data_IF_294485757755
#
_entry.id   IF_294485757755
#
_cell.length_a   1.000
_cell.length_b   1.000
_cell.length_c   1.000
_cell.angle_alpha   90.00
_cell.angle_beta   90.00
_cell.angle_gamma   90.00
#
_symmetry.space_group_name_H-M   'P 1'
#
loop_
_entity.id
_entity.type
_entity.pdbx_description
1 polymer ?
#
# COMPACT_ATOMS: atom_id res chain seq x y z
N UNK A 1 2.31 -22.11 29.44
CA UNK A 1 0.97 -21.85 28.85
C UNK A 1 0.57 -20.49 29.03
N UNK A 2 -0.35 -20.71 30.63
CA UNK A 2 -1.00 -19.89 31.28
C UNK A 2 0.06 -18.62 31.87
N UNK A 3 1.40 -18.85 31.66
CA UNK A 3 2.22 -17.61 31.94
C UNK A 3 2.38 -16.50 31.18
N UNK A 4 2.21 -17.45 29.48
CA UNK A 4 2.00 -16.44 28.60
C UNK A 4 0.50 -15.60 28.10
N UNK A 5 -0.14 -16.73 28.56
CA UNK A 5 -1.44 -16.29 28.35
C UNK A 5 -1.71 -14.76 29.53
N UNK A 6 -1.65 -15.06 30.75
CA UNK A 6 -1.58 -13.96 31.84
C UNK A 6 -0.80 -12.59 31.40
N UNK A 7 0.40 -12.33 30.50
CA UNK A 7 1.06 -11.71 30.15
C UNK A 7 -0.13 -11.19 28.57
N UNK A 8 -0.37 -11.97 27.94
CA UNK A 8 -1.36 -11.39 26.82
C UNK A 8 -2.32 -10.37 27.40
N UNK A 9 -2.72 -11.14 28.66
CA UNK A 9 -4.12 -10.45 29.37
C UNK A 9 -3.88 -9.20 30.73
N UNK A 10 -2.54 -9.29 29.91
CA UNK A 10 -2.15 -8.08 31.07
C UNK A 10 -1.45 -7.09 29.99
N UNK A 11 -1.29 -7.26 28.70
CA UNK A 11 -0.82 -6.56 27.55
C UNK A 11 -2.11 -5.84 27.23
N UNK A 12 -3.04 -6.46 27.27
CA UNK A 12 -4.27 -6.19 26.11
C UNK A 12 -5.58 -5.75 26.95
N UNK A 13 -5.83 -6.42 27.82
CA UNK A 13 -7.01 -6.33 28.72
C UNK A 13 -8.10 -6.84 28.51
N UNK A 14 -7.86 -8.17 27.58
CA UNK A 14 -9.09 -9.35 27.41
C UNK A 14 -9.01 -10.30 28.26
N UNK A 15 -10.44 -11.19 28.44
CA UNK A 15 -10.46 -12.29 29.65
C UNK A 15 -10.13 -13.22 28.93
N UNK A 16 -9.63 -14.52 29.93
CA UNK A 16 -8.81 -15.33 29.34
C UNK A 16 -9.58 -16.62 28.59
N UNK A 17 -11.36 -16.51 28.52
CA UNK A 17 -11.98 -16.61 27.80
C UNK A 17 -11.97 -16.81 26.14
N UNK A 18 -11.37 -15.31 25.94
CA UNK A 18 -11.10 -14.46 24.95
C UNK A 18 -10.18 -15.13 24.08
N UNK A 19 -9.37 -15.38 24.60
CA UNK A 19 -7.83 -15.99 24.16
C UNK A 19 -8.06 -17.69 23.76
N UNK A 20 -7.84 -17.71 22.45
CA UNK A 20 -7.49 -18.95 21.35
C UNK A 20 -6.40 -19.82 21.53
N UNK A 21 -5.79 -21.41 21.61
CA UNK A 21 -5.22 -21.53 22.29
C UNK A 21 -4.79 -22.30 20.42
N UNK A 22 -3.33 -22.41 19.97
CA UNK A 22 -3.25 -23.17 18.60
C UNK A 22 -1.87 -23.79 18.42
N UNK A 23 -1.30 -24.09 17.45
CA UNK A 23 -0.77 -24.50 17.25
C UNK A 23 -0.36 -24.78 15.65
N UNK A 24 0.26 -23.96 15.63
CA UNK A 24 0.52 -23.82 13.79
C UNK A 24 1.68 -24.88 12.76
N UNK A 25 1.88 -25.74 13.98
CA UNK A 25 3.27 -26.84 14.06
C UNK A 25 2.12 -28.17 13.55
N UNK A 26 1.02 -28.33 14.25
CA UNK A 26 0.23 -29.38 14.55
C UNK A 26 -0.95 -29.16 13.90
N UNK A 27 -1.81 -27.98 13.70
CA UNK A 27 -2.65 -27.55 13.08
C UNK A 27 -4.02 -27.33 14.08
N UNK A 28 -3.53 -27.99 15.84
CA UNK A 28 -4.66 -27.76 16.85
C UNK A 28 -4.95 -26.57 16.86
N UNK A 29 -6.35 -26.26 17.18
CA UNK A 29 -6.89 -24.96 17.84
C UNK A 29 -7.28 -24.02 15.99
N UNK A 30 -6.64 -24.00 15.27
CA UNK A 30 -6.90 -23.31 13.51
C UNK A 30 -8.25 -23.27 13.51
N UNK A 31 -9.30 -24.41 13.41
CA UNK A 31 -10.16 -24.43 13.07
C UNK A 31 -11.08 -23.74 14.18
N UNK A 32 -10.93 -23.66 15.19
CA UNK A 32 -11.63 -22.65 15.98
C UNK A 32 -11.12 -21.44 16.04
N UNK A 33 -10.26 -20.97 15.32
CA UNK A 33 -9.66 -19.56 14.98
C UNK A 33 -10.82 -19.26 13.90
N UNK A 34 -10.60 -20.02 13.00
CA UNK A 34 -11.53 -19.80 12.08
C UNK A 34 -12.96 -19.46 12.14
N UNK A 35 -13.55 -20.14 12.67
CA UNK A 35 -14.66 -20.08 13.21
C UNK A 35 -15.05 -18.45 14.24
N UNK A 36 -14.49 -18.40 14.76
CA UNK A 36 -14.39 -17.33 15.95
C UNK A 36 -14.10 -16.08 15.12
N UNK A 37 -13.18 -16.22 13.88
CA UNK A 37 -13.24 -15.15 13.09
C UNK A 37 -14.36 -14.74 12.18
N UNK A 38 -15.36 -15.94 11.78
CA UNK A 38 -16.73 -15.70 10.90
C UNK A 38 -17.77 -15.33 11.98
N UNK A 39 -17.61 -15.64 13.28
CA UNK A 39 -18.29 -15.78 14.51
C UNK A 39 -18.39 -13.85 14.77
N UNK A 40 -17.05 -13.50 14.97
CA UNK A 40 -16.90 -12.12 16.09
C UNK A 40 -16.81 -11.05 15.04
N UNK A 41 -15.91 -11.17 13.83
CA UNK A 41 -15.47 -10.40 12.79
C UNK A 41 -16.38 -9.51 12.13
N UNK A 42 -17.16 -8.74 12.14
CA UNK A 42 -18.41 -7.92 11.39
C UNK A 42 -18.01 -7.99 10.15
N UNK A 43 -19.06 -8.47 8.79
CA UNK A 43 -18.49 -8.30 7.64
C UNK A 43 -18.20 -6.46 7.04
N UNK A 44 -17.42 -6.55 6.21
CA UNK A 44 -17.68 -5.23 5.42
C UNK A 44 -18.64 -4.35 5.35
N UNK A 45 -19.07 -3.60 5.82
CA UNK A 45 -19.73 -2.12 5.34
C UNK A 45 -19.89 -1.77 4.31
N UNK A 46 -21.02 -1.37 3.37
CA UNK A 46 -20.87 -0.56 1.91
C UNK A 46 -22.08 -0.91 0.95
N UNK A 47 -22.44 0.27 0.73
CA UNK A 47 -23.32 -0.29 -0.62
C UNK A 47 -23.07 -0.50 -1.90
N UNK A 48 -23.50 -1.75 -2.24
CA UNK A 48 -23.40 -1.81 -3.69
C UNK A 48 -24.02 -1.32 -5.01
N UNK A 49 -25.07 -0.52 -4.60
CA UNK A 49 -25.69 1.06 -5.61
C UNK A 49 -25.06 2.16 -5.25
N UNK A 50 -24.15 2.77 -4.33
CA UNK A 50 -23.70 3.71 -4.64
C UNK A 50 -22.31 4.14 -5.47
N UNK A 51 -22.32 5.26 -5.99
CA UNK A 51 -21.44 5.49 -6.43
C UNK A 51 -20.18 4.97 -6.42
N UNK A 52 -19.18 4.40 -7.09
CA UNK A 52 -17.77 3.96 -6.67
C UNK A 52 -16.71 4.54 -5.85
N UNK A 53 -16.34 4.01 -4.51
CA UNK A 53 -15.75 4.81 -3.94
C UNK A 53 -14.49 3.15 -3.18
N UNK A 54 -13.45 3.41 -4.28
CA UNK A 54 -12.43 2.66 -3.48
C UNK A 54 -10.65 3.26 -3.30
N UNK A 55 -10.56 2.53 -1.92
CA UNK A 55 -9.47 3.59 -1.50
C UNK A 55 -7.89 2.27 -2.04
N UNK A 56 -7.05 3.16 -1.97
CA UNK A 56 -5.79 2.74 -2.68
C UNK A 56 -4.74 2.93 -1.71
N UNK A 57 -4.30 1.65 -1.02
CA UNK A 57 -3.70 1.36 0.33
C UNK A 57 -2.02 1.09 -0.10
N UNK A 58 -2.10 0.46 -1.64
CA UNK A 58 -0.79 0.12 -1.53
C UNK A 58 -0.44 0.27 -3.30
N UNK A 59 0.57 0.11 -3.65
CA UNK A 59 0.93 -0.02 -5.65
C UNK A 59 2.29 -0.59 -5.71
N UNK A 60 2.13 -1.03 -6.67
CA UNK A 60 3.91 -1.56 -7.28
C UNK A 60 4.23 -1.61 -8.54
N UNK A 61 5.46 -1.03 -9.14
CA UNK A 61 6.01 -1.14 -10.38
C UNK A 61 6.22 -2.32 -11.06
N UNK A 62 5.29 -2.48 -12.21
CA UNK A 62 5.32 -3.59 -13.07
C UNK A 62 5.94 -3.46 -14.43
N UNK A 63 7.08 -3.95 -15.09
CA UNK A 63 7.79 -2.85 -16.40
C UNK A 63 6.98 -3.38 -17.08
N UNK A 64 6.09 -3.89 -17.87
CA UNK A 64 4.99 -4.56 -18.63
C UNK A 64 3.90 -4.31 -18.80
N UNK A 65 3.41 -3.76 -17.34
CA UNK A 65 2.02 -3.26 -17.15
C UNK A 65 2.04 -1.95 -16.77
N UNK A 66 2.87 -1.39 -16.07
CA UNK A 66 3.09 0.02 -14.87
C UNK A 66 2.88 -0.40 -13.91
N UNK A 67 2.09 0.64 -13.96
CA UNK A 67 1.72 0.89 -11.86
C UNK A 67 0.76 -0.18 -11.84
N UNK A 68 0.26 -1.06 -10.78
CA UNK A 68 -0.79 -2.02 -10.15
C UNK A 68 -0.98 -1.26 -8.99
N UNK A 69 -2.08 -0.62 -9.04
CA UNK A 69 -3.04 -0.10 -7.77
C UNK A 69 -3.62 -1.07 -7.05
N UNK A 70 -3.24 -1.06 -5.53
CA UNK A 70 -4.35 -2.17 -4.81
C UNK A 70 -5.09 -1.50 -4.00
N UNK A 71 -6.34 -1.69 -3.93
CA UNK A 71 -7.72 -0.93 -3.38
C UNK A 71 -8.53 -1.91 -2.58
N UNK A 72 -9.24 -1.27 -2.25
CA UNK A 72 -10.44 -1.71 -1.07
C UNK A 72 -12.07 -1.00 -1.63
N UNK A 73 -12.73 -1.63 -1.91
CA UNK A 73 -13.91 -0.95 -2.57
C UNK A 73 -14.86 -0.59 -1.27
N UNK A 74 -15.26 0.72 -0.94
CA UNK A 74 -15.85 0.93 0.04
C UNK A 74 -17.47 1.25 -0.19
N UNK A 75 -17.69 1.13 -1.64
CA UNK A 75 -19.22 1.38 -1.94
C UNK A 75 -18.86 1.19 -3.49
N UNK A 76 -20.19 0.65 -4.06
CA UNK A 76 -20.32 0.74 -5.51
C UNK A 76 -19.48 -0.40 -5.97
N UNK A 77 -18.90 -0.92 -7.22
CA UNK A 77 -18.58 -1.27 -7.91
C UNK A 77 -17.28 -0.75 -8.91
N UNK A 78 -16.50 -1.72 -9.36
CA UNK A 78 -15.45 -1.10 -10.47
C UNK A 78 -15.66 -2.44 -11.39
N UNK A 79 -15.65 -2.13 -12.64
CA UNK A 79 -15.79 -3.06 -13.97
C UNK A 79 -14.53 -2.88 -14.62
N UNK A 80 -14.29 -4.03 -15.09
CA UNK A 80 -13.03 -3.96 -16.16
C UNK A 80 -13.40 -2.92 -17.30
N UNK A 81 -12.61 -2.36 -17.72
CA UNK A 81 -12.77 -1.47 -19.06
C UNK A 81 -13.49 -0.40 -18.76
N UNK A 82 -13.68 0.28 -17.12
CA UNK A 82 -14.34 1.37 -16.71
C UNK A 82 -13.40 2.33 -16.86
N UNK A 83 -14.28 3.79 -17.33
CA UNK A 83 -13.42 4.96 -16.86
C UNK A 83 -13.46 5.93 -15.52
N UNK A 84 -12.23 5.36 -14.92
CA UNK A 84 -12.34 5.78 -13.75
C UNK A 84 -11.04 6.84 -13.08
N UNK A 85 -11.19 7.21 -12.11
CA UNK A 85 -11.04 9.11 -12.20
C UNK A 85 -10.40 8.75 -10.58
N UNK A 86 -9.01 9.03 -10.21
CA UNK A 86 -8.35 9.33 -8.57
C UNK A 86 -9.01 10.79 -8.13
N UNK A 87 -9.39 10.47 -7.33
CA UNK A 87 -9.78 11.87 -6.74
C UNK A 87 -9.23 13.29 -6.39
N UNK A 88 -8.03 12.83 -5.64
CA UNK A 88 -7.20 13.65 -5.47
C UNK A 88 -5.69 13.86 -6.08
N UNK A 89 -5.42 13.20 -7.03
CA UNK A 89 -4.66 13.28 -8.35
C UNK A 89 -5.40 14.41 -9.26
N UNK A 90 -6.21 13.97 -9.54
CA UNK A 90 -7.61 14.25 -11.03
C UNK A 90 -7.18 13.26 -12.22
N UNK A 91 -6.06 12.03 -12.18
CA UNK A 91 -5.86 11.39 -12.68
C UNK A 91 -6.58 10.40 -13.60
N UNK A 92 -7.17 10.74 -14.85
CA UNK A 92 -8.23 9.78 -15.63
C UNK A 92 -7.97 8.73 -15.89
N UNK A 93 -7.87 6.96 -15.94
CA UNK A 93 -7.87 6.03 -16.59
C UNK A 93 -8.65 4.88 -17.17
N UNK A 94 -8.33 3.92 -17.81
CA UNK A 94 -9.42 3.23 -18.40
C UNK A 94 -8.83 1.85 -17.13
N UNK A 95 -9.93 1.27 -16.76
CA UNK A 95 -9.18 -0.24 -15.84
C UNK A 95 -9.12 -1.10 -17.01
N UNK A 96 -7.91 -1.52 -17.45
CA UNK A 96 -7.67 -2.26 -18.53
C UNK A 96 -7.87 -3.49 -18.17
N UNK A 97 -7.32 -3.95 -16.80
CA UNK A 97 -8.39 -5.78 -15.91
C UNK A 97 -8.06 -5.08 -14.54
N UNK A 98 -9.40 -5.76 -13.86
CA UNK A 98 -9.10 -5.36 -12.33
C UNK A 98 -9.37 -7.16 -11.79
N UNK A 99 -8.88 -7.35 -10.83
CA UNK A 99 -8.95 -8.57 -9.87
C UNK A 99 -8.92 -8.89 -8.27
N UNK A 100 -8.40 -9.90 -7.95
CA UNK A 100 -8.72 -10.14 -6.55
C UNK A 100 -6.82 -10.71 -6.65
N UNK A 101 -6.51 -10.80 -4.87
CA UNK A 101 -5.14 -11.40 -4.69
C UNK A 101 -5.40 -12.74 -4.49
N UNK A 102 -4.77 -13.34 -4.90
CA UNK A 102 -4.56 -15.13 -4.24
C UNK A 102 -3.33 -15.20 -3.95
N UNK A 103 -2.85 -16.19 -4.15
CA UNK A 103 -1.51 -16.50 -4.42
C UNK A 103 -0.95 -16.38 -5.64
N UNK A 104 -1.57 -15.61 -6.77
CA UNK A 104 -1.56 -15.20 -8.06
C UNK A 104 -2.32 -13.97 -8.25
N UNK A 105 -2.07 -12.69 -9.14
CA UNK A 105 -2.92 -11.65 -9.57
C UNK A 105 -4.23 -12.80 -10.39
N UNK A 106 -5.57 -13.00 -9.92
CA UNK A 106 -6.54 -13.43 -10.75
C UNK A 106 -7.44 -12.54 -10.93
N UNK A 107 -7.80 -12.14 -12.40
CA UNK A 107 -8.76 -11.35 -13.30
C UNK A 107 -9.81 -11.64 -12.77
N UNK A 108 -10.66 -10.82 -12.89
CA UNK A 108 -12.58 -10.48 -12.25
C UNK A 108 -12.98 -9.11 -13.46
N UNK A 109 -14.20 -10.05 -13.69
CA UNK A 109 -14.61 -8.67 -14.78
C UNK A 109 -15.49 -7.39 -13.71
N UNK A 110 -15.39 -7.64 -12.46
CA UNK A 110 -16.04 -6.85 -11.55
C UNK A 110 -15.60 -7.26 -10.02
N UNK A 111 -15.05 -6.17 -9.42
CA UNK A 111 -15.17 -6.21 -7.99
C UNK A 111 -15.84 -4.88 -7.56
N UNK A 112 -16.26 -5.56 -5.86
CA UNK A 112 -17.99 -5.03 -5.31
C UNK A 112 -17.14 -4.87 -3.64
N UNK A 113 -18.27 -3.47 -3.39
CA UNK A 113 -17.95 -3.05 -2.12
C UNK A 113 -18.02 -4.68 -1.17
N UNK A 114 -16.73 -4.21 -0.44
CA UNK A 114 -16.33 -4.79 0.58
C UNK A 114 -15.03 -5.84 0.06
N UNK A 115 -14.66 -5.91 -1.06
CA UNK A 115 -13.50 -6.51 -1.83
C UNK A 115 -12.12 -5.77 -1.83
N UNK A 116 -11.42 -6.48 -1.49
CA UNK A 116 -9.96 -5.89 -2.02
C UNK A 116 -9.36 -6.76 -3.16
N UNK A 117 -8.98 -5.75 -4.34
CA UNK A 117 -8.81 -5.72 -5.44
C UNK A 117 -7.54 -4.85 -5.90
N UNK A 118 -7.08 -5.56 -6.83
CA UNK A 118 -5.80 -4.42 -8.11
C UNK A 118 -6.39 -3.93 -9.23
N UNK A 119 -6.06 -2.52 -9.62
CA UNK A 119 -6.33 -2.75 -10.92
C UNK A 119 -4.99 -2.52 -11.86
N UNK A 120 -5.01 -2.54 -13.03
CA UNK A 120 -4.26 -2.39 -14.01
C UNK A 120 -4.89 -0.97 -15.20
N UNK A 121 -3.36 0.15 -14.57
CA UNK A 121 -4.71 0.77 -16.03
C UNK A 121 -3.09 1.51 -16.84
N UNK A 122 -2.20 0.74 -17.45
CA UNK A 122 -0.89 1.37 -17.99
C UNK A 122 -0.33 2.40 -17.60
N UNK A 123 -0.83 2.87 -16.03
CA UNK A 123 -0.27 4.17 -15.77
C UNK A 123 1.71 3.84 -15.28
N UNK A 124 2.30 5.04 -16.06
CA UNK A 124 3.73 4.91 -15.45
C UNK A 124 4.14 6.06 -14.59
N UNK A 125 3.52 6.98 -14.63
CA UNK A 125 4.11 7.98 -13.71
C UNK A 125 3.49 7.81 -12.19
N UNK A 126 4.28 7.58 -11.27
CA UNK A 126 3.89 7.51 -9.56
C UNK A 126 3.73 8.40 -9.11
N UNK A 127 3.47 9.96 -9.68
CA UNK A 127 2.91 10.73 -9.34
C UNK A 127 1.75 10.84 -9.05
N UNK A 128 0.84 10.05 -10.27
CA UNK A 128 -0.42 9.81 -10.55
C UNK A 128 -0.96 8.77 -9.70
N UNK A 129 -0.45 8.15 -9.03
CA UNK A 129 -0.77 7.27 -8.05
C UNK A 129 -0.83 7.64 -6.98
N UNK A 130 -1.23 7.55 -5.85
CA UNK A 130 -0.94 7.64 -4.53
C UNK A 130 -1.60 6.97 -3.71
N UNK A 131 -0.72 6.52 -2.12
CA UNK A 131 -1.69 5.49 -0.98
C UNK A 131 -2.37 6.29 -0.51
N UNK A 132 -3.49 6.32 0.16
CA UNK A 132 -4.74 7.21 0.52
C UNK A 132 -5.75 7.51 -0.78
N UNK A 133 -5.32 7.36 -2.14
CA UNK A 133 -6.08 8.15 -3.01
C UNK A 133 -7.47 7.28 -3.12
N UNK A 134 -8.92 8.17 -3.77
CA UNK A 134 -9.75 7.53 -3.70
C UNK A 134 -9.85 7.11 -5.35
N UNK A 135 -10.66 5.94 -5.83
CA UNK A 135 -10.69 5.79 -7.29
C UNK A 135 -12.17 5.66 -7.63
N UNK A 136 -13.17 6.71 -8.36
CA UNK A 136 -14.29 6.42 -8.36
C UNK A 136 -14.23 6.63 -10.01
N UNK A 137 -15.68 5.73 -10.36
CA UNK A 137 -16.41 6.39 -11.60
C UNK A 137 -16.18 7.57 -12.72
N UNK A 138 -15.77 7.62 -13.64
CA UNK A 138 -16.06 9.16 -14.54
C UNK A 138 -18.17 8.93 -14.97
N UNK A 139 -18.12 7.92 -15.21
CA UNK A 139 -20.01 7.99 -15.35
C UNK A 139 -20.75 8.57 -14.03
N UNK A 140 -20.41 8.05 -12.82
CA UNK A 140 -21.21 8.01 -12.24
C UNK A 140 -20.05 8.88 -10.71
N UNK A 141 -19.58 9.86 -10.75
CA UNK A 141 -18.49 10.30 -9.89
C UNK A 141 -18.97 9.91 -8.14
N UNK A 142 -18.36 10.33 -7.23
CA UNK A 142 -18.43 10.25 -6.07
C UNK A 142 -17.98 11.73 -5.98
N UNK A 143 -19.00 12.08 -4.98
CA UNK A 143 -18.16 14.06 -4.69
C UNK A 143 -17.30 13.73 -3.09
N UNK A 144 -16.97 12.61 -2.44
CA UNK A 144 -16.11 12.64 -1.60
C UNK A 144 -14.94 11.58 -1.46
N UNK A 145 -14.15 11.69 -1.49
CA UNK A 145 -12.73 10.80 -1.11
C UNK A 145 -12.81 10.13 0.15
N UNK A 146 -12.78 8.71 0.28
CA UNK A 146 -12.59 8.43 1.92
C UNK A 146 -11.37 9.00 2.33
N UNK A 147 -12.21 9.68 4.10
CA UNK A 147 -11.19 10.29 4.76
C UNK A 147 -10.68 9.14 5.79
N UNK A 148 -9.29 9.97 6.10
CA UNK A 148 -8.47 8.79 7.12
C UNK A 148 -6.93 8.59 6.52
N UNK A 149 -6.53 8.75 5.06
CA UNK A 149 -5.51 8.87 5.00
C UNK A 149 -4.78 10.75 4.72
N UNK A 150 -4.08 10.98 5.65
CA UNK A 150 -2.98 12.18 5.87
C UNK A 150 -1.79 11.73 5.11
N UNK A 151 -1.45 13.03 4.41
CA UNK A 151 -0.28 13.51 4.20
C UNK A 151 0.76 13.03 5.32
N UNK A 152 1.36 12.21 5.56
CA UNK A 152 2.15 11.97 6.74
C UNK A 152 3.98 13.02 6.73
N UNK A 153 4.03 13.75 7.15
CA UNK A 153 5.17 14.66 6.97
C UNK A 153 6.36 14.09 7.50
N UNK A 154 7.68 13.99 6.75
CA UNK A 154 8.65 13.88 7.41
C UNK A 154 9.15 14.38 8.47
N UNK A 155 10.02 13.66 9.84
CA UNK A 155 10.60 13.98 10.62
C UNK A 155 11.99 14.23 10.59
N UNK A 156 12.73 13.03 9.98
CA UNK A 156 14.44 13.46 9.84
C UNK A 156 14.57 13.11 8.11
N UNK A 157 15.54 14.14 8.20
CA UNK A 157 16.55 14.65 6.60
C UNK A 157 17.68 14.20 6.97
N UNK A 158 17.67 13.70 5.78
CA UNK A 158 19.10 13.19 5.00
C UNK A 158 19.49 13.01 3.59
N UNK A 159 20.74 13.41 3.39
CA UNK A 159 21.54 13.63 2.24
C UNK A 159 21.27 11.70 1.56
N UNK A 160 21.04 11.61 0.37
CA UNK A 160 21.46 10.46 0.47
C UNK A 160 22.01 9.87 -0.71
N UNK A 161 23.16 9.63 -1.12
CA UNK A 161 24.33 9.39 -2.41
C UNK A 161 24.38 8.36 -2.71
N UNK A 162 24.28 8.16 -4.10
CA UNK A 162 24.88 6.74 -4.65
C UNK A 162 26.70 6.91 -4.45
N UNK A 163 26.66 5.35 -4.05
CA UNK A 163 28.51 5.17 -3.98
C UNK A 163 28.91 5.49 -5.01
N UNK A 164 28.55 5.22 -6.19
CA UNK A 164 29.45 5.50 -7.59
C UNK A 164 28.52 6.18 -7.99
N UNK A 165 29.15 7.49 -8.50
CA UNK A 165 28.33 8.80 -9.12
C UNK A 165 27.65 8.08 -10.08
N UNK A 166 27.49 7.65 -11.49
CA UNK A 166 27.52 7.22 -12.28
C UNK A 166 25.80 6.65 -12.07
N UNK A 167 25.06 6.16 -11.26
CA UNK A 167 24.25 5.79 -10.78
C UNK A 167 23.47 6.92 -10.36
N UNK A 168 23.42 8.20 -10.18
CA UNK A 168 22.66 9.45 -9.52
C UNK A 168 21.29 8.85 -10.52
N UNK A 169 21.06 8.23 -11.89
CA UNK A 169 19.50 8.42 -12.03
C UNK A 169 19.06 6.82 -11.82
N UNK A 170 19.57 5.81 -11.86
CA UNK A 170 19.14 4.30 -11.30
C UNK A 170 18.89 4.82 -9.34
N UNK A 171 19.41 5.60 -8.65
CA UNK A 171 18.88 6.11 -7.45
C UNK A 171 17.75 6.83 -7.50
N UNK A 172 17.63 7.67 -8.79
CA UNK A 172 16.08 8.55 -8.74
C UNK A 172 15.01 7.09 -9.08
N UNK A 173 15.64 6.54 -10.41
CA UNK A 173 14.00 5.67 -10.61
C UNK A 173 13.63 4.87 -9.48
N UNK A 174 14.46 4.27 -8.72
CA UNK A 174 14.61 3.64 -7.33
C UNK A 174 14.09 4.01 -6.20
N UNK A 175 14.27 5.14 -5.77
CA UNK A 175 13.86 6.22 -4.99
C UNK A 175 11.77 6.33 -5.38
N UNK A 176 11.67 6.95 -6.44
CA UNK A 176 10.34 6.99 -7.58
C UNK A 176 9.33 5.45 -7.27
N UNK A 177 10.23 4.80 -7.12
CA UNK A 177 9.22 3.11 -7.31
C UNK A 177 8.96 2.58 -5.58
N UNK A 178 10.34 3.28 -4.74
CA UNK A 178 9.89 3.00 -3.30
C UNK A 178 8.68 3.86 -2.91
N UNK A 179 8.64 5.18 -3.44
CA UNK A 179 7.29 6.22 -3.14
C UNK A 179 6.55 5.39 -3.53
N UNK A 180 5.92 4.20 -4.42
CA UNK A 180 4.74 4.37 -4.98
C UNK A 180 4.01 3.58 -3.42
N UNK A 181 4.73 2.67 -2.39
CA UNK A 181 4.40 1.62 -1.26
C UNK A 181 4.81 2.53 -0.25
N UNK A 182 5.76 3.82 -0.43
CA UNK A 182 5.95 4.55 1.29
C UNK A 182 5.67 5.91 1.10
N UNK A 183 4.03 6.20 0.91
CA UNK A 183 3.62 7.35 0.55
C UNK A 183 4.54 8.87 1.76
N UNK A 184 5.20 8.58 3.15
CA UNK A 184 5.55 9.02 3.46
C UNK A 184 7.48 9.24 3.27
N UNK A 185 7.73 8.46 2.50
CA UNK A 185 9.39 8.64 1.74
C UNK A 185 9.14 10.42 0.92
N UNK A 186 9.97 11.45 0.85
CA UNK A 186 9.65 12.30 0.12
C UNK A 186 11.50 12.49 -0.32
N UNK A 187 11.51 12.53 -1.72
CA UNK A 187 12.94 13.09 -1.97
C UNK A 187 13.10 14.73 -2.69
N UNK A 188 13.90 15.23 -2.89
CA UNK A 188 14.21 16.58 -3.94
C UNK A 188 15.70 15.93 -4.36
N UNK A 189 16.72 16.72 -5.32
CA UNK A 189 17.99 16.69 -5.37
C UNK A 189 18.63 17.64 -4.82
N UNK A 190 19.29 17.02 -4.53
CA UNK A 190 20.58 17.68 -3.66
C UNK A 190 22.15 17.50 -4.32
N UNK A 191 22.81 18.32 -4.14
CA UNK A 191 24.73 17.77 -4.68
C UNK A 191 25.36 19.02 -3.16
N UNK A 192 26.36 18.00 -3.07
CA UNK A 192 27.48 18.16 -1.99
C UNK A 192 28.90 17.82 -2.56
N UNK A 193 29.42 18.49 -2.43
CA UNK A 193 30.88 19.53 -2.84
C UNK A 193 32.12 17.86 -2.80
N UNK A 194 31.72 17.13 -1.94
CA UNK A 194 32.30 15.84 -1.22
C UNK A 194 32.10 14.86 -2.00
N UNK A 195 30.42 14.56 -2.08
CA UNK A 195 29.36 13.24 -2.62
C UNK A 195 28.86 13.33 -3.89
N UNK A 196 29.01 14.54 -4.30
CA UNK A 196 28.43 15.14 -6.19
C UNK A 196 27.22 14.73 -5.71
N UNK A 197 26.63 14.36 -6.64
CA UNK A 197 24.56 14.57 -6.69
C UNK A 197 24.23 13.43 -6.11
N UNK A 198 23.08 13.21 -5.52
CA UNK A 198 22.15 13.00 -4.52
C UNK A 198 20.64 13.33 -4.52
N UNK A 199 20.45 12.75 -3.40
CA UNK A 199 18.89 13.52 -3.15
C UNK A 199 18.73 13.64 -1.83
N UNK A 200 18.31 15.02 -0.74
CA UNK A 200 17.55 15.28 0.18
C UNK A 200 16.42 14.21 0.14
N UNK A 201 16.30 13.54 1.16
CA UNK A 201 15.09 12.42 1.66
C UNK A 201 14.45 12.45 2.98
N UNK A 202 13.48 13.08 2.97
CA UNK A 202 12.76 12.77 4.53
C UNK A 202 11.99 11.53 4.73
N UNK A 203 12.10 11.06 5.85
CA UNK A 203 11.79 10.02 6.54
C UNK A 203 10.77 9.98 7.87
N UNK A 204 10.18 9.29 8.19
CA UNK A 204 9.50 9.44 9.57
C UNK A 204 10.30 9.72 10.91
N UNK A 205 11.38 8.87 10.94
CA UNK A 205 12.00 8.54 11.79
C UNK A 205 13.73 7.88 11.49
N UNK A 206 14.67 7.75 12.41
CA UNK A 206 16.02 6.83 11.75
C UNK A 206 15.71 5.16 11.55
N UNK A 207 15.07 4.78 11.84
CA UNK A 207 14.28 3.24 11.49
C UNK A 207 14.06 3.49 10.21
N UNK A 208 12.87 4.65 10.01
CA UNK A 208 12.64 4.04 8.47
C UNK A 208 13.26 4.82 7.37
N UNK A 209 14.22 5.39 8.20
CA UNK A 209 15.53 6.02 6.87
C UNK A 209 16.36 4.23 6.72
N UNK A 210 16.74 3.75 7.86
CA UNK A 210 17.79 2.39 7.74
C UNK A 210 16.73 1.32 6.82
N UNK A 211 15.37 1.19 6.87
CA UNK A 211 14.53 0.34 5.99
C UNK A 211 14.31 0.97 4.64
N UNK A 212 14.38 1.96 4.54
CA UNK A 212 14.77 2.35 3.16
C UNK A 212 15.81 2.63 2.29
N UNK A 213 17.08 2.78 3.04
CA UNK A 213 18.69 2.20 2.57
C UNK A 213 18.42 0.63 2.52
N UNK A 214 17.86 -0.52 3.68
CA UNK A 214 17.87 -1.71 3.14
C UNK A 214 16.88 -1.90 1.92
N UNK A 215 16.14 -1.54 1.68
CA UNK A 215 15.44 -1.62 0.42
C UNK A 215 15.83 -1.15 -0.59
N UNK A 216 17.11 0.22 -0.76
CA UNK A 216 17.59 0.11 -1.81
C UNK A 216 18.62 -1.16 -2.42
N UNK A 217 19.13 -1.51 -1.01
CA UNK A 217 20.40 -2.51 -1.39
C UNK A 217 19.93 -3.73 -1.83
N UNK A 218 18.68 -4.33 -0.97
CA UNK A 218 18.15 -5.19 -1.78
C UNK A 218 17.76 -5.32 -3.04
N UNK A 219 16.40 -4.31 -2.91
CA UNK A 219 15.25 -4.61 -3.97
C UNK A 219 16.00 -3.82 -5.56
N UNK A 220 17.03 -2.92 -5.34
CA UNK A 220 17.47 -2.42 -6.45
C UNK A 220 19.31 -2.25 -6.85
N UNK A 221 19.91 -3.08 -6.36
CA UNK A 221 21.29 -3.29 -5.96
C UNK A 221 21.85 -2.19 -5.77
N UNK A 222 21.77 -1.46 -4.99
CA UNK A 222 21.88 0.68 -4.96
C UNK A 222 22.67 0.18 -3.66
N UNK A 223 23.62 0.82 -3.66
CA UNK A 223 24.51 1.09 -2.22
C UNK A 223 24.61 2.61 -2.02
N UNK A 224 24.11 2.80 -0.82
CA UNK A 224 24.22 4.66 -0.87
C UNK A 224 24.74 5.06 0.55
N UNK A 225 25.70 6.46 0.10
CA UNK A 225 25.59 7.15 1.59
C UNK A 225 24.90 8.03 2.37
#
# INVERSE_FOLDING_TARGET
>A
IDEVTDQVIDLIGCKREDILLASGKTGQGVEEILEAIIARIPAPKGDENAPLQALIFDSVFNPFRGIIAYFRVFNGSIRKGEHVKFINTGAEYDADEVGVLKLKMSPRDEIRSGDVGYICSGIKNSAEVKVGDTITSVARPSREAIAGFEDVKPMVFAGVYPVVADQYEDLRASLEKLQLNDASLTFEPESSLALGFGFRCGFLGLLHMEIIQERLYREFDMDVI
#
